data_IF_895744081714
#
_entry.id   IF_895744081714
#
_cell.length_a   1.000
_cell.length_b   1.000
_cell.length_c   1.000
_cell.angle_alpha   90.00
_cell.angle_beta   90.00
_cell.angle_gamma   90.00
#
_symmetry.space_group_name_H-M   'P 1'
#
loop_
_entity.id
_entity.type
_entity.pdbx_description
1 polymer ?
#
# COMPACT_ATOMS: atom_id res chain seq x y z
N UNK A 1 -19.45 -25.97 24.21
CA UNK A 1 -19.96 -25.04 23.53
C UNK A 1 -18.19 -23.65 23.42
N UNK A 2 -18.05 -24.00 22.61
CA UNK A 2 -16.44 -22.97 22.40
C UNK A 2 -17.60 -22.39 21.47
N UNK A 3 -16.92 -20.85 22.54
CA UNK A 3 -17.69 -19.16 21.84
C UNK A 3 -16.24 -18.86 21.01
N UNK A 4 -16.84 -18.97 19.71
CA UNK A 4 -15.86 -18.36 18.54
C UNK A 4 -15.93 -16.33 19.52
N UNK A 5 -14.52 -16.53 19.64
CA UNK A 5 -14.22 -14.79 19.95
C UNK A 5 -13.59 -14.45 18.59
N UNK A 6 -14.83 -13.68 18.24
CA UNK A 6 -14.36 -12.72 17.06
C UNK A 6 -13.98 -11.44 17.17
N UNK A 7 -12.26 -11.80 17.55
CA UNK A 7 -11.53 -10.50 17.12
C UNK A 7 -11.88 -9.52 16.12
N UNK A 8 -12.95 -8.38 16.41
CA UNK A 8 -12.87 -7.36 15.30
C UNK A 8 -11.33 -6.70 15.57
N UNK A 9 -10.69 -6.87 14.62
CA UNK A 9 -8.99 -6.74 14.29
C UNK A 9 -9.87 -5.23 13.63
N UNK A 10 -10.24 -4.49 13.88
CA UNK A 10 -9.60 -2.93 12.91
C UNK A 10 -8.41 -2.91 12.47
N UNK A 11 -7.93 -3.18 11.63
CA UNK A 11 -6.20 -3.24 11.03
C UNK A 11 -6.12 -1.79 11.22
N UNK A 12 -5.06 -1.72 12.38
CA UNK A 12 -4.76 -0.25 12.07
C UNK A 12 -4.05 0.05 11.38
N UNK A 13 -4.98 0.45 10.15
CA UNK A 13 -4.15 0.81 8.82
C UNK A 13 -4.65 2.47 8.43
N UNK A 14 -3.64 3.11 7.74
CA UNK A 14 -3.73 4.26 7.43
C UNK A 14 -4.70 4.15 6.55
N UNK A 15 -6.39 4.91 6.79
CA UNK A 15 -7.45 5.12 5.61
C UNK A 15 -6.65 5.77 4.94
N UNK A 16 -7.80 5.91 3.51
CA UNK A 16 -7.17 7.06 2.67
C UNK A 16 -7.85 8.30 3.26
N UNK A 17 -8.74 8.56 3.61
CA UNK A 17 -8.36 9.62 4.25
C UNK A 17 -7.40 10.34 5.01
N UNK A 18 -6.81 9.40 6.00
CA UNK A 18 -6.00 10.06 6.81
C UNK A 18 -4.45 10.08 6.13
N UNK A 19 -4.46 9.27 4.87
CA UNK A 19 -3.37 9.65 4.34
C UNK A 19 -3.30 10.63 3.28
N UNK A 20 -4.64 11.12 2.69
CA UNK A 20 -4.59 12.33 1.92
C UNK A 20 -4.35 13.35 3.13
N UNK A 21 -5.41 13.44 4.37
CA UNK A 21 -5.10 14.67 5.53
C UNK A 21 -3.44 14.68 5.74
N UNK A 22 -2.21 13.31 5.92
CA UNK A 22 -1.23 13.23 6.21
C UNK A 22 -0.24 14.04 5.06
N UNK A 23 -0.80 13.63 3.64
CA UNK A 23 0.12 14.07 2.84
C UNK A 23 0.19 15.41 2.63
N UNK A 24 -1.14 16.30 2.93
CA UNK A 24 -1.11 17.71 2.86
C UNK A 24 -1.05 18.34 3.62
N UNK A 25 -0.96 17.77 5.36
CA UNK A 25 0.01 18.45 6.19
C UNK A 25 0.95 19.45 6.21
N UNK A 26 0.44 20.75 6.69
CA UNK A 26 1.72 21.62 6.98
C UNK A 26 2.79 21.20 7.61
N UNK A 27 2.74 20.14 8.96
CA UNK A 27 3.29 19.74 9.85
C UNK A 27 4.34 18.59 9.01
N UNK A 28 5.82 18.88 9.20
CA UNK A 28 7.11 18.35 8.66
C UNK A 28 6.77 16.83 9.62
N UNK A 29 6.92 16.60 10.77
CA UNK A 29 6.80 15.47 11.29
C UNK A 29 5.85 14.30 10.93
N UNK A 30 4.26 15.16 10.65
CA UNK A 30 3.75 14.27 9.91
C UNK A 30 3.86 13.76 8.66
N UNK A 31 4.34 14.34 8.20
CA UNK A 31 4.99 14.26 6.53
C UNK A 31 5.81 12.38 6.49
N UNK A 32 6.84 12.95 7.76
CA UNK A 32 7.98 12.57 7.96
C UNK A 32 7.69 10.95 8.07
N UNK A 33 6.55 10.86 8.85
CA UNK A 33 5.84 10.00 9.98
C UNK A 33 4.89 8.98 9.01
N UNK A 34 4.69 9.89 8.00
CA UNK A 34 3.55 9.02 6.95
C UNK A 34 4.99 7.92 6.01
N UNK A 35 5.89 9.46 5.58
CA UNK A 35 6.73 8.69 4.64
C UNK A 35 7.33 7.46 5.48
N UNK A 36 8.17 6.95 6.79
CA UNK A 36 8.37 5.92 7.46
C UNK A 36 7.54 5.22 7.22
N UNK A 37 6.02 4.83 6.85
CA UNK A 37 4.64 4.25 6.94
C UNK A 37 4.86 3.64 5.31
N UNK A 38 4.86 4.97 4.53
CA UNK A 38 5.40 4.23 3.10
C UNK A 38 6.22 3.27 2.43
N UNK A 39 7.26 3.50 3.42
CA UNK A 39 8.92 2.85 3.05
C UNK A 39 8.43 1.12 3.73
N UNK A 40 7.73 1.68 5.26
CA UNK A 40 7.56 0.09 5.35
C UNK A 40 6.61 -0.98 5.18
N UNK A 41 5.57 -0.65 4.20
CA UNK A 41 4.54 -1.26 3.04
C UNK A 41 5.33 -2.19 1.85
N UNK A 42 6.09 -0.39 1.45
CA UNK A 42 6.85 -1.39 0.13
C UNK A 42 8.11 -2.12 0.49
N UNK A 43 8.80 -2.13 1.44
CA UNK A 43 9.60 -3.29 1.80
C UNK A 43 9.00 -4.09 2.21
N UNK A 44 7.54 -4.28 3.09
CA UNK A 44 6.70 -5.25 3.12
C UNK A 44 6.44 -5.98 2.03
N UNK A 45 5.79 -5.31 0.99
CA UNK A 45 5.52 -6.12 -0.30
C UNK A 45 6.51 -6.85 -1.09
N UNK A 46 7.96 -6.09 -0.61
CA UNK A 46 8.75 -6.83 -1.52
C UNK A 46 9.54 -7.66 -0.97
N UNK A 47 9.60 -8.19 0.59
CA UNK A 47 9.38 -9.16 1.75
C UNK A 47 8.70 -10.14 1.34
N UNK A 48 7.50 -9.65 0.66
CA UNK A 48 6.50 -10.89 0.43
C UNK A 48 6.37 -11.47 -0.67
N UNK A 49 7.01 -10.88 -2.08
CA UNK A 49 7.53 -11.29 -3.35
C UNK A 49 8.56 -12.16 -3.16
N UNK A 50 9.74 -11.55 -2.19
CA UNK A 50 10.74 -12.75 -2.01
C UNK A 50 10.48 -13.73 -1.48
N UNK A 51 9.40 -14.00 -0.86
CA UNK A 51 9.12 -14.99 0.34
C UNK A 51 8.06 -15.84 -1.17
N UNK A 52 7.26 -15.50 -1.81
CA UNK A 52 6.57 -16.19 -2.63
C UNK A 52 7.45 -17.08 -3.70
N UNK A 53 8.91 -15.93 -4.53
CA UNK A 53 9.48 -16.28 -4.94
C UNK A 53 10.50 -18.00 -4.81
N UNK A 54 10.64 -17.46 -3.55
CA UNK A 54 11.32 -18.09 -2.89
C UNK A 54 10.57 -20.32 -2.89
N UNK A 55 8.71 -19.97 -2.85
CA UNK A 55 7.94 -20.99 -2.73
C UNK A 55 7.58 -21.46 -4.28
N UNK A 56 8.58 -20.82 -5.38
CA UNK A 56 8.10 -21.14 -6.48
C UNK A 56 6.47 -20.41 -7.07
N UNK A 57 5.52 -19.50 -6.07
CA UNK A 57 4.50 -18.99 -6.68
C UNK A 57 5.05 -17.43 -7.02
N UNK A 58 3.33 -16.90 -7.56
CA UNK A 58 3.39 -16.25 -8.35
C UNK A 58 3.92 -14.72 -7.56
N UNK A 59 5.11 -13.85 -7.93
CA UNK A 59 4.87 -12.35 -7.03
C UNK A 59 3.58 -12.09 -7.04
N UNK A 60 3.16 -10.88 -6.10
CA UNK A 60 2.27 -9.47 -6.56
C UNK A 60 2.16 -8.72 -7.28
N UNK A 61 3.65 -8.31 -7.88
CA UNK A 61 3.94 -7.54 -8.81
C UNK A 61 5.44 -8.28 -9.61
N UNK A 62 6.43 -7.56 -10.28
CA UNK A 62 7.50 -8.11 -10.71
C UNK A 62 7.73 -6.71 -11.66
N UNK A 63 8.32 -5.78 -10.78
CA UNK A 63 9.54 -4.61 -10.60
C UNK A 63 10.81 -4.84 -11.16
N UNK A 64 11.34 -4.37 -11.97
CA UNK A 64 12.44 -4.31 -12.81
C UNK A 64 13.24 -4.81 -11.58
N UNK A 65 14.66 -5.50 -12.17
CA UNK A 65 15.36 -6.20 -10.82
C UNK A 65 16.82 -5.23 -10.32
N UNK A 66 16.83 -3.67 -11.02
CA UNK A 66 17.55 -2.84 -10.57
C UNK A 66 16.76 -1.41 -10.27
N UNK A 67 15.09 -1.55 -10.09
CA UNK A 67 14.71 -0.73 -9.88
C UNK A 67 14.57 -0.25 -8.24
N UNK A 68 14.92 0.68 -7.13
CA UNK A 68 14.90 0.89 -6.06
C UNK A 68 13.66 2.18 -6.07
N UNK A 69 12.99 1.57 -5.29
CA UNK A 69 11.48 2.38 -4.92
C UNK A 69 11.91 2.77 -3.70
N UNK A 70 11.33 4.15 -3.94
CA UNK A 70 11.55 5.11 -2.52
C UNK A 70 10.16 5.89 -2.03
N UNK A 71 10.07 6.59 -0.86
CA UNK A 71 8.73 6.83 -0.64
C UNK A 71 8.12 7.94 -1.73
N UNK A 72 8.58 8.92 -2.34
CA UNK A 72 7.76 9.64 -3.70
C UNK A 72 7.33 8.70 -4.73
N UNK A 73 8.12 8.11 -5.09
CA UNK A 73 7.26 6.30 -5.98
C UNK A 73 6.13 6.06 -4.99
N UNK A 74 6.59 5.37 -3.99
CA UNK A 74 5.28 4.56 -4.07
C UNK A 74 4.29 5.88 -3.20
N UNK A 75 4.04 7.14 -2.71
CA UNK A 75 3.17 7.89 -2.92
C UNK A 75 2.84 8.33 -4.24
N UNK A 76 3.41 8.18 -5.30
CA UNK A 76 3.23 8.13 -6.64
C UNK A 76 2.09 7.58 -7.27
N UNK A 77 2.59 6.37 -7.01
CA UNK A 77 1.76 4.84 -7.16
C UNK A 77 0.59 4.84 -6.44
N UNK A 78 0.25 5.22 -5.09
CA UNK A 78 -0.97 5.66 -4.42
C UNK A 78 -2.04 6.12 -5.19
N UNK A 79 -1.52 7.64 -5.08
CA UNK A 79 -2.24 8.50 -5.66
C UNK A 79 -2.83 8.19 -6.93
N UNK A 80 -2.17 8.03 -8.04
CA UNK A 80 -2.32 6.97 -9.22
C UNK A 80 -3.59 6.22 -9.06
N UNK A 81 -2.99 4.94 -7.97
CA UNK A 81 -4.38 4.01 -7.78
C UNK A 81 -5.43 4.27 -7.28
N UNK A 82 -5.47 5.54 -6.35
CA UNK A 82 -7.11 6.36 -5.84
C UNK A 82 -7.32 7.34 -6.84
N UNK A 83 -6.61 7.74 -7.51
CA UNK A 83 -7.21 8.33 -8.58
C UNK A 83 -8.04 7.73 -9.59
N UNK A 84 -7.16 6.72 -10.40
CA UNK A 84 -8.39 5.73 -11.19
C UNK A 84 -9.73 4.90 -10.39
N UNK A 85 -9.32 4.75 -9.04
CA UNK A 85 -9.93 3.87 -8.21
C UNK A 85 -11.58 4.80 -7.88
N UNK A 86 -11.20 6.15 -7.82
CA UNK A 86 -12.30 7.16 -7.66
C UNK A 86 -13.30 7.72 -8.78
N UNK A 87 -12.11 7.40 -10.18
CA UNK A 87 -13.06 7.61 -11.85
C UNK A 87 -13.88 5.91 -12.02
N UNK A 88 -13.77 5.17 -11.04
CA UNK A 88 -14.35 3.81 -11.17
C UNK A 88 -15.98 3.56 -10.30
N UNK A 89 -15.70 4.96 -9.08
CA UNK A 89 -16.79 5.08 -8.12
C UNK A 89 -16.28 3.87 -6.78
N UNK A 90 -15.25 3.18 -6.76
CA UNK A 90 -14.88 2.28 -5.83
C UNK A 90 -13.72 2.52 -4.88
N UNK A 91 -13.67 3.59 -4.58
CA UNK A 91 -13.18 3.80 -3.25
C UNK A 91 -13.99 4.65 -2.17
N UNK A 92 -13.86 4.46 -0.89
CA UNK A 92 -13.97 4.77 0.53
C UNK A 92 -13.19 5.27 1.24
N UNK A 93 -13.36 6.58 1.94
CA UNK A 93 -12.67 7.15 2.67
C UNK A 93 -12.15 6.21 3.80
N UNK A 94 -12.74 5.50 4.08
CA UNK A 94 -11.85 4.28 5.49
C UNK A 94 -11.50 2.89 4.96
N UNK A 95 -11.03 2.97 3.71
CA UNK A 95 -10.30 1.82 3.04
C UNK A 95 -8.71 2.12 3.18
N UNK A 96 -8.30 0.38 3.55
CA UNK A 96 -6.68 0.81 3.62
C UNK A 96 -5.77 1.22 2.58
N UNK A 97 -5.17 2.47 2.59
CA UNK A 97 -4.59 2.81 1.82
C UNK A 97 -3.02 2.06 1.06
N UNK A 98 -3.12 0.72 1.79
CA UNK A 98 -1.99 -0.25 1.67
C UNK A 98 -2.44 -0.79 0.33
N UNK A 99 -3.85 -1.36 0.17
CA UNK A 99 -4.03 -1.97 -0.92
C UNK A 99 -4.34 -1.28 -2.08
N UNK A 100 -3.99 0.11 -1.80
CA UNK A 100 -4.00 1.12 -3.12
C UNK A 100 -2.70 0.88 -3.87
N UNK A 101 -1.31 1.20 -2.63
CA UNK A 101 -0.52 0.89 -2.86
C UNK A 101 0.01 -0.92 -3.52
N UNK A 102 -0.78 -1.69 -3.16
CA UNK A 102 -0.48 -2.93 -4.10
C UNK A 102 -1.25 -2.65 -4.95
N UNK A 103 -2.50 -2.48 -5.24
CA UNK A 103 -2.91 -2.50 -6.78
C UNK A 103 -2.20 -1.90 -7.43
N UNK A 104 -1.47 -0.25 -7.33
CA UNK A 104 -0.55 0.36 -7.94
C UNK A 104 0.98 -0.44 -8.24
N UNK A 105 0.99 -0.98 -7.31
CA UNK A 105 2.39 -2.34 -7.74
C UNK A 105 2.13 -2.90 -8.79
N UNK A 106 0.94 -3.55 -8.77
CA UNK A 106 0.87 -4.72 -9.47
C UNK A 106 -0.11 -4.31 -11.00
N UNK A 107 -0.08 -3.07 -11.11
CA UNK A 107 -0.61 -2.19 -12.39
C UNK A 107 0.52 -1.63 -13.41
N UNK A 108 1.46 -1.31 -12.22
CA UNK A 108 3.11 -0.20 -12.64
C UNK A 108 3.70 -1.26 -13.23
N UNK A 109 3.75 -2.59 -12.52
CA UNK A 109 4.86 -3.56 -12.68
C UNK A 109 3.81 -5.07 -12.72
N UNK A 110 3.14 -5.01 -13.79
CA UNK A 110 2.52 -6.42 -14.07
C UNK A 110 3.26 -7.80 -14.46
N UNK A 111 2.96 -8.70 -13.99
CA UNK A 111 3.47 -10.15 -14.03
C UNK A 111 3.48 -10.65 -15.72
N UNK A 112 4.02 -11.05 -16.67
CA UNK A 112 3.73 -11.55 -17.20
C UNK A 112 3.04 -13.54 -17.53
#
# INVERSE_FOLDING_TARGET
MLAAMTVVDGACALTVADYEAQRDSADPEVRIAQGIYLLGLGNGFTYANAALATGGQRPLYCAPPKLALNEDNYRRIIDEALRKAREDGRVRDEEPVELFLLIGLSRTFPCA
#
